data_IF_484032627102
#
_entry.id   IF_484032627102
#
_cell.length_a   1.000
_cell.length_b   1.000
_cell.length_c   1.000
_cell.angle_alpha   90.00
_cell.angle_beta   90.00
_cell.angle_gamma   90.00
#
_symmetry.space_group_name_H-M   'P 1'
#
loop_
_entity.id
_entity.type
_entity.pdbx_description
1 polymer ?
#
# COMPACT_ATOMS: atom_id res chain seq x y z
N UNK A 1 -11.67 22.21 6.18
CA UNK A 1 -12.51 22.57 5.13
C UNK A 1 -11.63 22.76 4.12
N UNK A 2 -11.73 22.27 2.87
CA UNK A 2 -10.65 22.36 1.14
C UNK A 2 -11.46 22.94 0.43
N UNK A 3 -12.57 23.98 0.59
CA UNK A 3 -13.45 24.23 -0.27
C UNK A 3 -14.00 25.46 0.53
N UNK A 4 -14.40 26.37 0.16
CA UNK A 4 -14.78 27.34 0.80
C UNK A 4 -16.22 27.87 0.32
N UNK A 5 -16.60 27.24 -0.78
CA UNK A 5 -17.73 28.08 -1.43
C UNK A 5 -17.63 29.39 -2.20
N UNK A 6 -16.65 30.01 -2.31
CA UNK A 6 -16.52 31.16 -2.64
C UNK A 6 -15.02 31.02 -3.89
N UNK A 7 -14.36 30.34 -3.14
CA UNK A 7 -12.68 30.27 -4.49
C UNK A 7 -12.31 29.23 -4.35
N UNK A 8 -11.40 29.19 -5.17
CA UNK A 8 -10.24 28.34 -5.66
C UNK A 8 -9.17 28.49 -4.93
N UNK A 9 -9.29 29.59 -3.89
CA UNK A 9 -7.71 29.24 -3.45
C UNK A 9 -7.22 27.96 -2.62
N UNK A 10 -6.02 27.41 -2.61
CA UNK A 10 -5.57 26.48 -2.49
C UNK A 10 -5.49 25.38 -3.11
N UNK A 11 -6.30 25.24 -4.90
CA UNK A 11 -6.30 24.66 -5.77
C UNK A 11 -5.55 25.30 -6.85
N UNK A 12 -4.94 24.18 -7.89
CA UNK A 12 -4.24 24.80 -9.13
C UNK A 12 -5.39 23.33 -10.37
N UNK A 13 -5.41 23.95 -11.36
CA UNK A 13 -5.68 23.39 -12.53
C UNK A 13 -4.21 22.78 -13.21
N UNK A 14 -4.59 21.27 -13.27
CA UNK A 14 -3.16 20.49 -14.36
C UNK A 14 -4.01 19.68 -15.31
N UNK A 15 -3.19 18.95 -16.43
CA UNK A 15 -3.54 18.09 -17.23
C UNK A 15 -4.32 18.96 -18.36
N UNK A 16 -5.95 18.70 -18.84
CA UNK A 16 -5.94 18.75 -19.86
C UNK A 16 -6.86 20.22 -20.22
N UNK A 17 -7.94 20.53 -20.80
CA UNK A 17 -8.59 22.00 -20.71
C UNK A 17 -9.65 21.67 -20.71
N UNK A 18 -9.95 20.98 -19.49
CA UNK A 18 -11.02 20.88 -18.67
C UNK A 18 -11.01 22.43 -18.07
N UNK A 19 -12.83 23.07 -17.51
CA UNK A 19 -12.67 24.28 -16.95
C UNK A 19 -13.11 23.68 -16.05
N UNK A 20 -13.20 24.45 -14.55
CA UNK A 20 -13.57 24.26 -13.03
C UNK A 20 -14.03 25.78 -12.89
N UNK A 21 -15.26 25.95 -12.84
CA UNK A 21 -16.27 27.29 -12.15
C UNK A 21 -16.53 27.15 -10.71
N UNK A 22 -16.77 27.81 -10.26
CA UNK A 22 -18.07 27.65 -9.04
C UNK A 22 -19.12 28.31 -9.32
N UNK A 23 -20.56 27.69 -8.79
CA UNK A 23 -21.80 27.85 -9.12
C UNK A 23 -22.25 28.00 -7.93
N UNK A 24 -23.46 28.40 -7.16
CA UNK A 24 -24.18 28.22 -5.87
C UNK A 24 -23.18 27.44 -5.05
N UNK A 25 -22.25 28.02 -4.83
CA UNK A 25 -21.14 27.59 -3.80
C UNK A 25 -20.65 25.93 -3.93
N UNK A 26 -20.54 25.08 -5.37
CA UNK A 26 -20.26 24.28 -5.50
C UNK A 26 -19.14 24.20 -6.69
N UNK A 27 -17.99 23.48 -6.55
CA UNK A 27 -17.28 23.36 -8.02
C UNK A 27 -17.84 22.82 -9.00
N UNK A 28 -17.67 22.77 -9.95
CA UNK A 28 -18.39 22.58 -11.42
C UNK A 28 -17.22 22.81 -12.62
N UNK A 29 -16.95 21.38 -12.34
CA UNK A 29 -15.80 20.78 -13.40
C UNK A 29 -16.43 20.64 -14.47
N UNK A 30 -16.64 20.68 -15.74
CA UNK A 30 -17.03 20.77 -17.62
C UNK A 30 -15.60 20.54 -18.28
N UNK A 31 -16.07 18.81 -19.00
CA UNK A 31 -15.32 18.33 -20.08
C UNK A 31 -14.78 19.44 -20.90
N UNK A 32 -13.69 19.36 -20.71
CA UNK A 32 -13.05 20.21 -22.33
C UNK A 32 -12.03 19.36 -23.00
N UNK A 33 -11.79 19.95 -24.16
CA UNK A 33 -10.70 19.30 -24.99
C UNK A 33 -9.34 18.78 -24.48
N UNK A 34 -8.70 17.56 -25.09
CA UNK A 34 -7.36 17.29 -24.54
C UNK A 34 -7.26 16.01 -23.51
N UNK A 35 -6.54 15.58 -22.63
CA UNK A 35 -6.27 14.59 -21.83
C UNK A 35 -7.01 14.46 -20.46
N UNK A 36 -7.43 13.91 -19.60
CA UNK A 36 -7.63 13.93 -18.27
C UNK A 36 -7.01 15.50 -18.17
N UNK A 37 -8.17 16.10 -16.90
CA UNK A 37 -8.20 17.54 -16.54
C UNK A 37 -7.93 17.52 -14.83
N UNK A 38 -7.40 17.82 -14.00
CA UNK A 38 -7.30 17.17 -12.39
C UNK A 38 -7.27 19.01 -11.68
N UNK A 39 -8.15 19.32 -10.78
CA UNK A 39 -8.28 20.30 -10.11
C UNK A 39 -7.38 19.53 -8.62
N UNK A 40 -6.44 20.04 -8.34
CA UNK A 40 -5.92 19.75 -6.84
C UNK A 40 -5.61 20.79 -6.22
N UNK A 41 -5.38 20.32 -5.22
CA UNK A 41 -5.15 20.93 -3.70
C UNK A 41 -3.30 21.37 -3.85
N UNK A 42 -2.88 22.36 -3.49
CA UNK A 42 -1.68 23.02 -3.40
C UNK A 42 -0.64 21.93 -2.56
N UNK A 43 -1.73 21.98 -1.11
CA UNK A 43 -0.69 21.06 -0.32
C UNK A 43 -1.33 20.06 -0.91
N UNK A 44 -0.14 18.34 0.07
CA UNK A 44 -0.17 17.13 0.45
C UNK A 44 -1.01 17.23 1.58
N UNK A 45 -1.10 15.50 1.79
CA UNK A 45 -2.16 15.05 2.84
C UNK A 45 -1.55 13.66 3.13
N UNK A 46 -0.72 13.14 4.56
CA UNK A 46 -0.75 12.02 4.78
C UNK A 46 -2.29 11.13 5.43
N UNK A 47 -2.30 11.30 6.36
CA UNK A 47 -3.02 10.70 7.27
C UNK A 47 -4.44 11.52 7.33
N UNK A 48 -5.42 10.89 6.91
CA UNK A 48 -6.77 11.61 6.69
C UNK A 48 -8.03 10.88 6.84
N UNK A 49 -8.94 11.80 7.29
CA UNK A 49 -10.21 11.49 7.21
C UNK A 49 -10.78 12.71 5.81
N UNK A 50 -11.45 12.46 4.74
CA UNK A 50 -11.76 13.19 3.43
C UNK A 50 -13.04 12.44 3.67
N UNK A 51 -13.94 13.93 3.68
CA UNK A 51 -15.57 13.90 3.44
C UNK A 51 -15.54 14.66 1.70
N UNK A 52 -16.91 14.37 0.82
CA UNK A 52 -17.21 15.12 0.39
C UNK A 52 -18.49 14.96 -0.57
N UNK A 53 -19.27 15.83 -1.03
CA UNK A 53 -20.47 15.33 -1.76
C UNK A 53 -19.86 15.70 -3.52
N UNK A 54 -20.98 14.34 -4.58
CA UNK A 54 -20.29 14.29 -5.55
C UNK A 54 -22.08 14.40 -6.58
N UNK A 55 -21.99 15.45 -7.35
CA UNK A 55 -22.87 14.87 -8.59
C UNK A 55 -22.89 14.80 -9.58
N UNK A 56 -23.50 14.35 -10.55
CA UNK A 56 -23.16 14.36 -11.94
C UNK A 56 -24.48 15.04 -12.70
N UNK A 57 -24.43 16.17 -13.38
CA UNK A 57 -25.56 16.70 -14.00
C UNK A 57 -25.26 16.44 -15.44
N UNK A 58 -24.09 15.73 -15.92
CA UNK A 58 -24.09 15.02 -17.28
C UNK A 58 -23.47 13.81 -16.67
N UNK A 59 -23.85 12.78 -17.43
CA UNK A 59 -23.13 11.54 -16.96
C UNK A 59 -21.69 11.33 -17.69
N UNK A 60 -20.41 10.80 -17.04
CA UNK A 60 -19.11 10.94 -17.44
C UNK A 60 -18.54 10.22 -16.33
N UNK A 61 -17.55 9.83 -16.86
CA UNK A 61 -16.70 8.82 -15.61
C UNK A 61 -15.39 9.83 -14.94
N UNK A 62 -15.27 9.78 -13.82
CA UNK A 62 -14.50 11.00 -12.79
C UNK A 62 -13.87 10.20 -11.44
N UNK A 63 -13.71 11.04 -10.83
CA UNK A 63 -12.88 10.32 -9.78
C UNK A 63 -12.03 11.38 -8.82
N UNK A 64 -11.94 11.33 -7.32
CA UNK A 64 -11.44 11.95 -6.75
C UNK A 64 -9.85 11.49 -6.48
N UNK A 65 -8.45 12.04 -6.85
CA UNK A 65 -6.86 11.85 -6.39
C UNK A 65 -6.88 12.18 -5.12
N UNK A 66 -6.21 11.04 -4.45
CA UNK A 66 -5.99 10.99 -3.06
C UNK A 66 -4.51 10.78 -3.08
N UNK A 67 -3.50 11.06 -2.17
CA UNK A 67 -2.48 10.82 -2.03
C UNK A 67 -1.68 10.53 -3.62
N UNK A 68 -1.76 11.34 -4.60
CA UNK A 68 -1.60 11.90 -5.37
C UNK A 68 -0.04 12.28 -5.77
N UNK A 69 0.00 12.35 -6.98
CA UNK A 69 1.55 12.90 -7.64
C UNK A 69 1.30 13.40 -8.68
N UNK A 70 2.10 14.08 -9.59
CA UNK A 70 2.82 14.63 -10.54
C UNK A 70 3.92 13.85 -11.30
N UNK A 71 3.97 13.44 -12.44
CA UNK A 71 5.59 12.80 -13.07
C UNK A 71 5.88 13.77 -13.15
N UNK A 72 7.29 14.46 -13.02
CA UNK A 72 8.54 15.12 -13.32
C UNK A 72 8.31 15.76 -14.62
N UNK A 73 8.78 16.24 -15.23
CA UNK A 73 9.08 16.74 -16.63
C UNK A 73 7.41 16.73 -17.62
N UNK A 74 6.84 15.85 -17.42
CA UNK A 74 5.17 15.54 -18.10
C UNK A 74 3.72 16.19 -17.53
N UNK A 75 4.12 16.46 -15.69
CA UNK A 75 3.10 16.96 -15.23
C UNK A 75 2.07 15.96 -14.97
N UNK A 76 2.05 14.57 -15.40
CA UNK A 76 0.56 13.88 -15.45
C UNK A 76 0.30 13.02 -14.76
N UNK A 77 -0.44 13.36 -13.44
CA UNK A 77 -1.18 13.15 -12.55
C UNK A 77 -1.15 11.55 -12.40
N UNK A 78 -0.68 11.08 -11.52
CA UNK A 78 -0.90 9.66 -11.43
C UNK A 78 -1.03 8.97 -9.39
N UNK A 79 -1.28 8.53 -9.32
CA UNK A 79 -1.72 7.78 -7.52
C UNK A 79 -3.06 6.96 -7.63
N UNK A 80 -3.45 6.80 -6.36
CA UNK A 80 -4.76 6.39 -5.68
C UNK A 80 -6.40 7.62 -6.30
N UNK A 81 -6.93 7.04 -6.41
CA UNK A 81 -8.37 7.73 -6.72
C UNK A 81 -9.18 6.59 -6.86
N UNK A 82 -10.22 7.55 -6.53
CA UNK A 82 -11.66 6.90 -5.45
C UNK A 82 -12.44 7.11 -6.76
N UNK A 83 -12.96 6.12 -7.28
CA UNK A 83 -13.53 5.83 -8.79
C UNK A 83 -15.12 6.30 -8.83
N UNK A 84 -15.50 7.32 -9.75
CA UNK A 84 -16.96 7.64 -9.96
C UNK A 84 -17.56 6.93 -10.98
N UNK A 85 -18.08 6.23 -10.97
CA UNK A 85 -18.53 5.35 -12.71
C UNK A 85 -19.73 4.86 -12.57
N UNK A 86 -20.28 6.08 -13.07
CA UNK A 86 -21.84 5.98 -14.09
C UNK A 86 -22.52 4.89 -14.75
N UNK A 87 -21.97 4.29 -15.28
CA UNK A 87 -21.76 3.06 -16.22
C UNK A 87 -22.45 1.55 -15.50
N UNK A 88 -23.01 1.00 -16.34
CA UNK A 88 -23.36 -0.40 -16.08
C UNK A 88 -22.65 -1.14 -14.88
N UNK A 89 -21.43 -0.81 -15.15
CA UNK A 89 -19.78 -1.31 -14.43
C UNK A 89 -20.01 -1.00 -13.00
N UNK A 90 -20.53 -0.26 -12.85
CA UNK A 90 -21.01 0.63 -11.12
C UNK A 90 -19.72 0.80 -10.46
N UNK A 91 -18.47 0.59 -10.77
CA UNK A 91 -17.45 0.25 -10.22
C UNK A 91 -17.12 1.88 -8.73
N UNK A 92 -18.48 2.57 -9.10
CA UNK A 92 -18.14 4.18 -7.96
C UNK A 92 -17.78 3.49 -6.82
N UNK A 93 -16.87 4.55 -5.75
CA UNK A 93 -15.96 3.94 -4.80
C UNK A 93 -15.22 3.01 -4.63
N UNK A 94 -14.60 2.74 -5.36
CA UNK A 94 -13.80 1.47 -5.99
C UNK A 94 -12.36 2.87 -5.88
N UNK A 95 -11.51 1.61 -6.08
CA UNK A 95 -9.72 2.20 -6.14
C UNK A 95 -9.13 2.17 -7.29
N UNK A 96 -9.20 2.94 -8.26
CA UNK A 96 -7.86 2.98 -9.31
C UNK A 96 -6.90 3.81 -9.28
N UNK A 97 -5.66 3.06 -9.54
CA UNK A 97 -4.43 3.49 -9.47
C UNK A 97 -3.72 3.92 -10.54
N UNK A 98 -4.38 5.53 -11.00
CA UNK A 98 -3.95 6.50 -12.07
C UNK A 98 -3.10 6.75 -12.67
N UNK A 99 -2.73 5.89 -13.74
CA UNK A 99 -1.41 6.35 -14.93
C UNK A 99 -0.23 5.96 -14.26
N UNK A 100 -0.78 4.12 -13.40
CA UNK A 100 0.27 3.89 -12.88
C UNK A 100 -0.32 2.09 -12.78
N UNK A 101 -1.09 1.59 -11.37
CA UNK A 101 -1.04 0.33 -11.87
C UNK A 101 -2.47 -0.18 -11.95
N UNK A 102 -3.08 0.58 -12.11
CA UNK A 102 -4.67 0.36 -12.81
C UNK A 102 -5.53 -0.05 -11.99
N UNK A 103 -6.80 -0.96 -11.75
CA UNK A 103 -7.21 -1.74 -10.78
C UNK A 103 -7.41 -1.87 -10.08
N UNK A 104 -7.20 -1.33 -8.77
CA UNK A 104 -6.35 -2.00 -7.61
C UNK A 104 -7.21 -2.83 -6.47
N UNK A 105 -8.84 -1.89 -6.40
CA UNK A 105 -9.85 -2.63 -5.81
C UNK A 105 -11.05 -2.60 -6.27
N UNK A 106 -11.43 -2.73 -7.72
CA UNK A 106 -12.75 -2.87 -7.88
C UNK A 106 -13.99 -3.33 -7.58
N UNK A 107 -15.11 -3.25 -7.74
CA UNK A 107 -16.27 -3.30 -6.89
C UNK A 107 -16.72 -4.42 -7.77
N UNK A 108 -16.21 -5.45 -8.63
CA UNK A 108 -17.03 -6.67 -9.51
C UNK A 108 -17.21 -7.99 -8.42
N UNK A 109 -17.20 -7.96 -6.94
CA UNK A 109 -17.75 -9.10 -5.95
C UNK A 109 -18.46 -8.60 -5.07
N UNK A 110 -18.85 -7.44 -4.40
CA UNK A 110 -19.42 -6.34 -4.12
C UNK A 110 -21.22 -5.49 -4.51
N UNK A 111 -22.04 -6.25 -5.00
CA UNK A 111 -23.17 -5.78 -5.49
C UNK A 111 -23.66 -4.73 -4.07
N UNK A 112 -23.83 -4.69 -3.31
CA UNK A 112 -23.65 -3.57 -2.35
C UNK A 112 -23.50 -2.05 -2.66
N UNK A 113 -22.27 -2.73 -2.89
CA UNK A 113 -21.19 -1.18 -2.65
C UNK A 113 -21.75 -0.86 -4.41
N UNK A 114 -21.76 -1.57 -5.17
CA UNK A 114 -22.06 -1.20 -6.92
C UNK A 114 -23.61 -0.47 -6.86
N UNK A 115 -24.52 -0.72 -5.84
CA UNK A 115 -25.97 -0.34 -5.79
C UNK A 115 -25.83 0.93 -5.17
N UNK A 116 -24.41 1.15 -4.32
CA UNK A 116 -24.19 2.74 -3.31
C UNK A 116 -24.47 4.11 -3.93
N UNK A 117 -23.99 4.34 -5.32
CA UNK A 117 -24.08 5.56 -6.07
C UNK A 117 -25.56 5.13 -6.84
N UNK A 118 -25.82 6.66 -6.69
CA UNK A 118 -27.21 7.50 -7.37
C UNK A 118 -26.87 8.41 -7.90
N UNK A 119 -27.26 8.42 -10.04
CA UNK A 119 -26.98 8.86 -10.85
C UNK A 119 -27.30 10.10 -10.66
N UNK A 120 -28.62 10.55 -10.65
CA UNK A 120 -29.12 11.46 -10.08
C UNK A 120 -28.97 12.66 -9.67
N UNK A 121 -28.79 12.47 -8.73
CA UNK A 121 -28.64 12.81 -7.16
C UNK A 121 -27.26 12.91 -6.33
N UNK A 122 -27.22 13.92 -5.17
CA UNK A 122 -26.27 14.01 -4.76
C UNK A 122 -25.65 12.88 -3.91
N UNK A 123 -24.36 12.59 -3.89
CA UNK A 123 -23.66 11.44 -2.95
C UNK A 123 -22.67 11.66 -2.60
N UNK A 124 -22.72 11.38 -1.20
CA UNK A 124 -21.56 11.24 -0.04
C UNK A 124 -20.66 10.48 -0.26
N UNK A 125 -19.35 10.86 0.11
CA UNK A 125 -18.04 10.13 -0.26
C UNK A 125 -17.42 10.38 1.51
N UNK A 126 -17.17 8.99 1.58
CA UNK A 126 -15.68 9.26 2.72
C UNK A 126 -14.29 8.55 2.39
N UNK A 127 -13.73 8.89 2.23
CA UNK A 127 -12.32 8.32 2.25
C UNK A 127 -11.48 8.26 3.88
N UNK A 128 -11.16 7.38 3.80
CA UNK A 128 -10.30 7.32 5.03
C UNK A 128 -9.03 6.35 4.82
N UNK A 129 -7.70 7.70 4.70
CA UNK A 129 -5.93 7.06 4.69
C UNK A 129 -5.34 7.00 6.01
N UNK A 130 -5.32 6.30 6.19
CA UNK A 130 -4.83 6.10 8.00
C UNK A 130 -3.26 4.77 8.27
N UNK A 131 -2.27 5.55 7.79
CA UNK A 131 -1.05 4.67 7.46
C UNK A 131 -1.15 3.80 6.23
N UNK A 132 -1.13 2.66 5.69
CA UNK A 132 -1.87 2.16 4.66
C UNK A 132 -2.65 1.52 4.54
N UNK A 133 -3.34 1.77 5.80
CA UNK A 133 -4.89 1.25 5.49
C UNK A 133 -5.93 2.28 4.58
N UNK A 134 -6.64 2.12 3.51
CA UNK A 134 -7.31 3.04 3.06
C UNK A 134 -8.42 2.85 2.58
N UNK A 135 -9.37 2.80 3.05
CA UNK A 135 -10.96 2.56 3.24
C UNK A 135 -11.64 3.81 2.11
N UNK A 136 -13.08 3.61 1.44
CA UNK A 136 -13.54 4.18 0.98
C UNK A 136 -15.04 3.92 1.12
N UNK A 137 -16.34 4.90 1.04
CA UNK A 137 -17.77 4.52 1.22
C UNK A 137 -18.14 5.32 0.42
N UNK A 138 -19.55 5.26 -0.09
CA UNK A 138 -20.76 6.15 -1.04
C UNK A 138 -21.65 5.95 -0.14
N UNK A 139 -22.17 6.92 0.22
CA UNK A 139 -23.68 7.08 1.01
C UNK A 139 -23.94 6.11 2.24
N UNK A 140 -22.91 5.51 2.70
CA UNK A 140 -22.65 5.32 4.35
C UNK A 140 -22.25 3.85 3.74
N UNK A 141 -22.17 3.37 2.52
CA UNK A 141 -22.05 1.87 2.08
C UNK A 141 -20.51 1.45 1.88
N UNK A 142 -19.36 1.32 2.48
CA UNK A 142 -18.44 0.69 2.63
C UNK A 142 -18.29 0.23 0.99
N UNK A 143 -17.43 0.39 0.36
CA UNK A 143 -16.90 0.25 -1.18
C UNK A 143 -15.15 -0.69 -1.08
N UNK A 144 -14.93 0.02 -0.13
CA UNK A 144 -12.79 -0.45 -0.68
C UNK A 144 -12.78 -0.37 0.75
N UNK A 145 -11.30 -1.86 0.89
CA UNK A 145 -10.75 -1.89 1.97
C UNK A 145 -9.78 -1.95 1.88
N UNK A 146 -8.77 -1.59 1.23
CA UNK A 146 -6.91 -1.98 0.82
C UNK A 146 -6.28 -1.52 1.91
N UNK A 147 -5.24 -2.55 1.76
CA UNK A 147 -3.44 -2.19 2.79
C UNK A 147 -3.07 -1.73 1.31
N UNK A 148 -2.59 -0.96 1.44
CA UNK A 148 -0.95 -0.82 0.34
C UNK A 148 -0.18 0.64 1.32
N UNK A 149 1.07 -0.03 0.40
CA UNK A 149 1.92 1.46 1.12
C UNK A 149 2.60 1.96 -0.26
N UNK A 150 2.51 2.06 -1.41
CA UNK A 150 2.81 2.55 -2.57
C UNK A 150 2.87 4.32 -2.30
N UNK A 151 2.15 4.90 -1.53
CA UNK A 151 1.52 6.26 -1.34
C UNK A 151 1.61 6.64 0.05
N UNK A 152 2.20 7.11 0.70
CA UNK A 152 1.58 7.63 1.94
C UNK A 152 1.28 9.19 2.11
N UNK A 153 1.52 9.62 1.67
CA UNK A 153 1.13 11.15 0.89
C UNK A 153 1.12 12.00 0.03
N UNK A 154 -0.15 12.64 -0.56
CA UNK A 154 -0.30 13.33 -1.39
C UNK A 154 -0.94 14.69 -1.67
N UNK A 155 -1.09 14.61 -2.62
CA UNK A 155 -2.22 15.80 -3.24
C UNK A 155 -4.14 15.19 -3.00
N UNK A 156 -4.45 15.55 -2.76
CA UNK A 156 -6.60 15.29 -3.10
C UNK A 156 -6.47 16.28 -4.84
N UNK A 157 -7.10 15.33 -6.00
CA UNK A 157 -7.35 16.26 -6.97
C UNK A 157 -8.98 15.83 -7.34
N UNK A 158 -9.34 16.60 -8.10
CA UNK A 158 -11.01 16.65 -8.32
C UNK A 158 -10.62 16.12 -9.95
N UNK A 159 -11.23 15.23 -10.63
CA UNK A 159 -11.15 14.95 -11.82
C UNK A 159 -12.19 15.17 -13.13
N UNK A 160 -11.69 15.49 -13.85
CA UNK A 160 -12.59 15.61 -15.21
C UNK A 160 -12.01 14.69 -16.17
N UNK A 161 -12.78 14.19 -16.46
CA UNK A 161 -12.31 12.51 -17.23
C UNK A 161 -12.56 13.49 -18.93
N UNK A 162 -10.94 12.94 -20.03
CA UNK A 162 -11.67 13.25 -20.78
C UNK A 162 -12.57 12.75 -21.59
N UNK A 163 -13.15 13.55 -22.52
CA UNK A 163 -14.56 12.31 -23.10
C UNK A 163 -15.37 13.31 -23.89
N UNK A 164 -16.38 13.35 -24.78
CA UNK A 164 -17.20 14.20 -25.50
C UNK A 164 -18.25 14.89 -24.60
N UNK A 165 -18.56 14.93 -23.75
CA UNK A 165 -19.45 15.37 -22.38
C UNK A 165 -19.22 14.96 -21.13
N UNK A 166 -19.78 15.64 -20.00
CA UNK A 166 -19.07 14.92 -18.41
C UNK A 166 -19.68 16.83 -17.74
N UNK A 167 -20.73 16.86 -16.96
CA UNK A 167 -20.51 17.94 -15.93
C UNK A 167 -20.72 17.13 -14.59
N UNK A 168 -19.31 17.53 -13.53
CA UNK A 168 -19.71 16.96 -12.38
C UNK A 168 -19.23 18.05 -11.56
N UNK A 169 -20.17 18.07 -10.48
CA UNK A 169 -20.38 19.16 -9.17
C UNK A 169 -19.98 18.32 -7.75
N UNK A 170 -19.08 19.12 -7.05
CA UNK A 170 -18.30 18.89 -5.86
C UNK A 170 -18.87 19.76 -5.09
N UNK A 171 -19.15 19.89 -3.22
CA UNK A 171 -19.26 20.59 -2.53
C UNK A 171 -19.23 19.79 -1.24
N UNK A 172 -18.90 20.58 -0.49
CA UNK A 172 -18.91 19.98 1.17
C UNK A 172 -17.87 19.46 1.38
N UNK A 173 -16.40 19.65 0.81
CA UNK A 173 -14.95 19.17 1.01
C UNK A 173 -14.28 19.18 2.12
N UNK A 174 -14.84 18.48 2.57
CA UNK A 174 -13.60 18.89 4.21
C UNK A 174 -12.48 17.41 4.41
N UNK A 175 -11.81 17.64 4.63
CA UNK A 175 -10.53 16.89 5.11
C UNK A 175 -10.35 17.16 7.03
N UNK A 176 -10.11 15.94 7.17
CA UNK A 176 -9.51 16.09 8.76
C UNK A 176 -8.31 15.55 8.85
N UNK A 177 -7.46 16.20 9.32
CA UNK A 177 -6.16 15.59 9.41
C UNK A 177 -6.01 14.25 10.68
N UNK A 178 -5.17 13.57 10.36
CA UNK A 178 -5.36 12.25 11.06
C UNK A 178 -3.92 11.55 11.63
N UNK A 179 -2.41 12.68 10.75
CA UNK A 179 -1.67 12.69 11.05
C UNK A 179 -0.62 12.21 10.57
N UNK A 180 0.88 11.91 10.01
CA UNK A 180 1.48 11.49 9.38
C UNK A 180 1.96 9.66 9.85
N UNK A 181 2.18 9.04 8.97
CA UNK A 181 2.74 7.76 9.33
C UNK A 181 3.76 7.69 8.45
N UNK A 182 4.87 7.07 8.63
CA UNK A 182 6.38 7.47 8.32
C UNK A 182 7.31 5.95 8.51
N UNK A 183 8.02 5.70 7.69
CA UNK A 183 9.45 4.41 7.70
C UNK A 183 10.19 5.36 8.81
N UNK A 184 10.76 4.50 9.64
CA UNK A 184 11.68 4.28 10.70
C UNK A 184 12.62 3.13 10.34
N UNK A 185 14.49 3.63 10.34
CA UNK A 185 15.26 2.72 10.32
C UNK A 185 14.80 1.39 11.32
N UNK A 186 14.46 0.55 11.20
CA UNK A 186 14.51 -1.23 12.16
C UNK A 186 16.21 -1.22 12.16
N UNK A 187 16.79 -1.51 10.87
CA UNK A 187 18.28 -1.37 11.18
C UNK A 187 18.92 -0.23 10.56
N UNK A 188 20.30 0.56 11.13
CA UNK A 188 20.62 1.67 11.51
C UNK A 188 21.56 1.26 10.30
N UNK A 189 22.09 0.50 9.39
CA UNK A 189 23.10 0.84 7.71
C UNK A 189 24.35 0.56 8.68
N UNK A 190 24.60 0.67 10.49
CA UNK A 190 25.78 0.58 10.59
C UNK A 190 26.40 -0.31 10.98
N UNK A 191 25.88 -1.53 11.57
CA UNK A 191 26.31 -2.14 12.45
C UNK A 191 24.73 -2.97 12.83
N UNK A 192 25.15 -4.52 13.69
CA UNK A 192 24.01 -4.95 13.73
C UNK A 192 22.95 -4.20 15.24
N UNK A 193 23.29 -3.64 15.53
CA UNK A 193 22.47 -2.56 16.48
C UNK A 193 20.75 -2.91 16.60
N UNK A 194 20.06 -3.27 17.92
CA UNK A 194 18.80 -3.71 17.40
C UNK A 194 18.69 -5.41 16.86
N UNK A 195 19.25 -5.65 16.98
CA UNK A 195 19.39 -7.39 16.43
C UNK A 195 20.28 -8.07 17.15
N UNK A 196 20.21 -9.37 16.88
CA UNK A 196 20.86 -10.79 17.36
C UNK A 196 20.56 -11.49 16.68
N UNK A 197 22.03 -11.86 16.42
CA UNK A 197 22.20 -13.25 15.41
C UNK A 197 22.41 -14.74 16.55
N UNK A 198 21.33 -16.10 16.23
CA UNK A 198 21.16 -16.78 16.35
C UNK A 198 21.78 -18.12 15.00
N UNK A 199 22.09 -19.00 16.02
CA UNK A 199 22.25 -20.52 15.25
C UNK A 199 23.48 -20.53 14.51
N UNK A 200 23.69 -20.49 12.86
CA UNK A 200 24.85 -20.65 12.08
C UNK A 200 25.02 -19.77 10.83
N UNK A 201 26.24 -19.74 10.54
CA UNK A 201 26.52 -18.46 9.32
C UNK A 201 26.95 -17.37 10.35
N UNK A 202 27.28 -16.63 9.19
CA UNK A 202 27.56 -15.00 9.28
C UNK A 202 26.95 -14.32 8.99
N UNK A 203 26.47 -13.05 9.99
CA UNK A 203 25.43 -11.60 9.49
C UNK A 203 26.70 -10.76 9.65
N UNK A 204 26.97 -9.69 9.13
CA UNK A 204 28.01 -8.81 9.00
C UNK A 204 27.34 -7.56 8.30
N UNK A 205 27.89 -6.13 8.59
CA UNK A 205 27.99 -5.27 7.30
C UNK A 205 28.93 -4.75 6.81
N UNK A 206 29.13 -4.92 5.37
CA UNK A 206 29.76 -4.68 4.38
C UNK A 206 29.59 -4.10 3.07
N UNK A 207 30.02 -2.44 2.87
CA UNK A 207 30.01 -1.80 1.33
C UNK A 207 28.72 -1.47 1.86
N UNK A 208 27.95 -0.94 2.82
CA UNK A 208 26.86 0.13 2.97
C UNK A 208 25.56 -1.52 3.25
N UNK A 209 26.00 -3.11 3.01
CA UNK A 209 25.17 -3.80 3.01
C UNK A 209 24.81 -4.49 3.93
N UNK A 210 23.89 -5.14 4.45
CA UNK A 210 23.91 -6.17 5.66
C UNK A 210 23.42 -7.37 4.99
N UNK A 211 24.52 -8.29 5.02
CA UNK A 211 25.19 -9.33 4.32
C UNK A 211 25.51 -10.75 5.19
N UNK A 212 24.51 -11.57 4.65
CA UNK A 212 24.06 -13.06 5.53
C UNK A 212 25.03 -13.82 4.91
N UNK A 213 26.11 -15.00 4.84
CA UNK A 213 26.35 -15.50 4.53
C UNK A 213 26.85 -17.17 5.18
N UNK A 214 26.46 -17.96 4.73
CA UNK A 214 26.65 -19.55 5.20
C UNK A 214 27.33 -20.30 4.05
N UNK A 215 28.24 -21.66 4.43
CA UNK A 215 28.33 -22.67 3.60
C UNK A 215 27.10 -23.65 3.29
N UNK A 216 26.85 -24.68 2.71
CA UNK A 216 25.61 -25.60 2.59
C UNK A 216 26.19 -26.62 4.05
N UNK A 217 27.69 -26.82 4.20
CA UNK A 217 27.77 -28.02 5.51
C UNK A 217 27.58 -27.50 6.91
N UNK A 218 26.89 -25.64 6.62
CA UNK A 218 26.04 -25.41 8.23
C UNK A 218 24.63 -25.64 7.76
N UNK A 219 24.56 -26.71 8.83
CA UNK A 219 23.18 -27.45 8.81
C UNK A 219 22.20 -26.69 10.20
N UNK A 220 22.51 -25.58 10.57
CA UNK A 220 21.69 -24.44 11.37
C UNK A 220 21.33 -23.73 10.83
N UNK A 221 19.88 -22.97 11.04
CA UNK A 221 19.36 -22.01 10.51
C UNK A 221 20.66 -21.04 11.11
N UNK A 222 20.62 -19.73 10.58
CA UNK A 222 21.71 -18.37 10.93
C UNK A 222 20.46 -17.24 10.58
N UNK A 223 20.00 -17.11 11.93
CA UNK A 223 18.74 -15.62 12.08
C UNK A 223 19.68 -14.40 12.53
N UNK A 224 19.21 -13.02 12.26
CA UNK A 224 19.59 -12.04 12.53
C UNK A 224 17.64 -11.48 12.89
N UNK A 225 18.00 -11.61 14.09
CA UNK A 225 16.57 -11.14 14.97
C UNK A 225 16.45 -10.32 15.91
N UNK A 226 15.39 -9.28 15.83
CA UNK A 226 14.86 -8.17 16.65
C UNK A 226 14.92 -8.68 18.26
N UNK A 227 15.42 -7.39 19.18
CA UNK A 227 15.26 -8.02 20.29
C UNK A 227 13.84 -7.31 20.72
N UNK A 228 13.20 -6.43 19.81
CA UNK A 228 12.02 -5.91 20.30
C UNK A 228 10.84 -6.75 19.07
N UNK A 229 9.63 -6.85 19.90
CA UNK A 229 8.73 -7.70 19.40
C UNK A 229 7.27 -6.55 18.60
N UNK A 230 6.76 -6.68 18.38
CA UNK A 230 6.05 -5.74 17.32
C UNK A 230 4.04 -6.30 17.36
N UNK A 231 3.28 -5.65 17.17
CA UNK A 231 2.14 -6.71 17.01
C UNK A 231 1.44 -5.92 15.64
N UNK A 232 1.01 -4.97 15.55
CA UNK A 232 0.58 -3.96 13.98
C UNK A 232 1.80 -3.22 13.75
N UNK A 233 2.40 -3.99 12.34
CA UNK A 233 3.10 -3.06 11.24
C UNK A 233 3.38 -3.33 9.98
N UNK A 234 4.04 -1.99 9.38
CA UNK A 234 4.43 -2.40 8.23
C UNK A 234 5.92 -2.52 8.24
N UNK A 235 6.35 -3.81 7.54
CA UNK A 235 8.35 -3.93 7.32
C UNK A 235 8.63 -4.19 5.88
N UNK A 236 9.57 -3.06 5.81
CA UNK A 236 9.85 -3.09 4.17
C UNK A 236 11.42 -3.53 4.59
N UNK A 237 11.92 -4.48 3.19
CA UNK A 237 13.32 -4.99 3.11
C UNK A 237 13.35 -4.73 1.45
N UNK A 238 14.85 -3.90 1.54
CA UNK A 238 15.32 -4.05 -0.33
C UNK A 238 16.43 -5.32 -0.09
N UNK A 239 16.01 -5.51 -0.80
CA UNK A 239 16.99 -7.67 -0.79
C UNK A 239 17.61 -7.99 -1.85
N UNK A 240 18.41 -8.60 -2.17
CA UNK A 240 19.27 -9.60 -3.17
C UNK A 240 19.90 -10.64 -2.55
N UNK A 241 18.88 -11.85 -2.95
CA UNK A 241 18.93 -13.59 -3.21
C UNK A 241 20.34 -13.76 -3.98
N UNK A 242 21.55 -13.69 -3.74
CA UNK A 242 22.22 -14.54 -4.54
C UNK A 242 22.58 -15.43 -4.86
N UNK A 243 22.87 -15.83 -3.61
CA UNK A 243 22.23 -17.52 -3.48
C UNK A 243 21.72 -18.07 -2.10
N UNK A 244 20.63 -19.14 -2.48
CA UNK A 244 20.28 -19.60 -1.18
C UNK A 244 18.38 -19.09 -0.90
N UNK A 245 17.75 -19.69 -0.02
CA UNK A 245 16.75 -19.41 -0.12
C UNK A 245 16.52 -18.78 1.43
N UNK A 246 15.74 -18.12 1.63
CA UNK A 246 16.23 -16.46 2.62
C UNK A 246 14.44 -16.61 3.34
N UNK A 247 14.56 -15.47 4.19
CA UNK A 247 13.17 -14.93 4.94
C UNK A 247 13.42 -14.49 5.66
N UNK A 248 11.99 -13.18 5.09
CA UNK A 248 11.42 -12.16 6.40
C UNK A 248 10.39 -12.80 7.10
N UNK A 249 11.00 -13.35 8.48
CA UNK A 249 10.15 -13.44 9.78
C UNK A 249 9.57 -12.29 10.31
N UNK A 250 8.83 -12.93 10.48
CA UNK A 250 7.40 -11.48 11.37
C UNK A 250 6.52 -12.73 12.65
N UNK A 251 6.19 -11.68 13.11
CA UNK A 251 4.91 -12.27 14.29
C UNK A 251 5.89 -13.50 14.82
N UNK A 252 7.20 -13.75 14.96
CA UNK A 252 7.56 -14.80 15.24
C UNK A 252 7.97 -14.93 16.62
N UNK A 253 8.76 -16.30 17.10
CA UNK A 253 8.73 -16.60 18.73
C UNK A 253 9.86 -17.41 18.14
N UNK A 254 11.31 -17.18 19.05
CA UNK A 254 12.33 -18.13 19.23
C UNK A 254 11.97 -19.41 19.80
N UNK A 255 12.60 -20.54 18.89
CA UNK A 255 12.52 -21.84 19.35
C UNK A 255 13.56 -22.79 19.52
N UNK A 256 13.44 -23.33 20.22
CA UNK A 256 14.71 -24.43 20.54
C UNK A 256 15.12 -25.66 19.65
N UNK A 257 16.27 -25.85 19.21
CA UNK A 257 17.69 -25.23 19.67
C UNK A 257 17.93 -24.43 19.35
N UNK A 258 18.16 -23.34 17.71
CA UNK A 258 18.27 -22.26 17.05
C UNK A 258 17.37 -22.29 16.17
N UNK A 259 16.07 -21.75 16.18
CA UNK A 259 15.24 -21.09 15.17
C UNK A 259 13.79 -20.55 15.76
N UNK A 260 12.76 -20.51 15.12
CA UNK A 260 11.46 -19.69 15.17
C UNK A 260 9.88 -20.40 14.98
N UNK A 261 9.36 -20.13 15.23
CA UNK A 261 8.22 -19.95 15.13
C UNK A 261 7.13 -18.99 15.27
N UNK A 262 6.95 -19.22 13.63
CA UNK A 262 5.85 -17.80 13.25
C UNK A 262 5.74 -17.27 11.61
N UNK A 263 5.50 -16.57 11.06
CA UNK A 263 5.40 -16.14 9.91
C UNK A 263 6.59 -16.09 9.09
N UNK A 264 6.30 -16.07 7.83
CA UNK A 264 7.87 -15.87 6.79
C UNK A 264 7.15 -15.88 5.62
N UNK A 265 7.76 -14.77 5.43
CA UNK A 265 7.62 -13.70 3.71
C UNK A 265 8.82 -14.41 2.98
N UNK A 266 8.50 -15.40 2.23
CA UNK A 266 9.99 -15.88 1.54
C UNK A 266 10.68 -15.12 0.55
N UNK A 267 11.62 -15.20 0.49
CA UNK A 267 12.69 -14.61 -0.17
C UNK A 267 13.71 -15.74 -0.45
N UNK A 268 13.31 -16.20 -2.32
CA UNK A 268 13.67 -17.46 -2.85
C UNK A 268 14.30 -16.43 -4.11
N UNK A 269 15.58 -17.05 -4.06
CA UNK A 269 16.14 -16.90 -5.80
C UNK A 269 15.20 -16.79 -6.75
N UNK A 270 14.36 -17.87 -6.82
CA UNK A 270 13.59 -18.20 -8.02
C UNK A 270 11.97 -18.33 -8.11
N UNK A 271 11.49 -19.24 -7.28
CA UNK A 271 9.43 -18.99 -7.47
C UNK A 271 8.66 -18.71 -6.30
N UNK A 272 9.11 -18.78 -5.28
CA UNK A 272 8.47 -18.99 -4.17
C UNK A 272 8.46 -17.23 -3.31
N UNK A 273 8.74 -16.51 -4.07
CA UNK A 273 9.89 -15.29 -3.13
C UNK A 273 8.06 -14.55 -2.98
N UNK A 274 8.41 -13.64 -1.94
CA UNK A 274 6.84 -12.79 -2.14
C UNK A 274 5.37 -13.95 -1.12
N UNK A 275 5.94 -15.33 -1.21
CA UNK A 275 4.99 -15.98 -0.41
C UNK A 275 4.75 -15.94 0.96
N UNK A 276 3.71 -17.00 1.84
CA UNK A 276 3.66 -16.59 3.09
C UNK A 276 3.66 -17.89 3.57
N UNK A 277 4.37 -18.43 4.00
CA UNK A 277 4.35 -19.43 5.14
C UNK A 277 4.90 -19.61 6.51
N UNK A 278 4.32 -20.60 7.48
CA UNK A 278 4.38 -20.34 8.45
C UNK A 278 5.59 -21.47 9.55
N UNK A 279 6.83 -21.60 9.67
CA UNK A 279 7.21 -22.19 10.35
C UNK A 279 7.01 -22.64 11.51
N UNK A 280 6.79 -24.14 11.83
CA UNK A 280 6.37 -24.84 13.36
C UNK A 280 4.99 -24.15 13.15
N UNK A 281 4.54 -24.33 11.86
CA UNK A 281 2.61 -23.90 11.72
C UNK A 281 2.12 -25.00 11.49
N UNK A 282 1.66 -23.91 9.81
CA UNK A 282 0.83 -24.53 9.09
C UNK A 282 1.47 -24.71 7.73
N UNK A 283 2.93 -24.48 7.66
CA UNK A 283 3.89 -24.38 6.48
C UNK A 283 2.96 -23.33 5.23
N UNK A 284 3.08 -23.93 4.36
CA UNK A 284 3.06 -23.16 3.03
C UNK A 284 0.68 -22.34 2.69
N UNK A 285 0.82 -20.75 3.69
CA UNK A 285 -0.55 -20.87 3.76
C UNK A 285 -0.64 -20.22 2.16
N UNK A 286 0.13 -19.20 1.77
CA UNK A 286 -0.26 -18.71 0.35
C UNK A 286 1.65 -19.12 -0.94
N UNK A 287 1.49 -19.80 -1.42
CA UNK A 287 1.78 -19.67 -2.29
C UNK A 287 2.02 -18.92 -3.72
N UNK A 288 3.00 -17.59 -4.21
CA UNK A 288 2.40 -16.90 -4.62
C UNK A 288 2.71 -17.12 -6.55
N UNK A 289 1.90 -16.50 -7.50
CA UNK A 289 1.41 -16.89 -8.74
C UNK A 289 2.48 -16.91 -9.48
N UNK A 290 2.65 -17.65 -10.30
CA UNK A 290 4.20 -17.58 -11.49
C UNK A 290 3.48 -16.45 -12.09
N UNK A 291 2.30 -15.87 -12.44
CA UNK A 291 2.23 -14.37 -13.37
C UNK A 291 1.90 -13.69 -13.13
N UNK A 292 2.13 -13.35 -11.55
CA UNK A 292 2.35 -12.42 -10.96
C UNK A 292 4.08 -11.82 -10.22
N UNK A 293 4.93 -13.52 -10.18
CA UNK A 293 5.88 -13.59 -10.14
C UNK A 293 6.81 -13.01 -11.56
N UNK A 294 6.18 -12.84 -12.39
CA UNK A 294 7.09 -12.63 -13.90
C UNK A 294 6.63 -11.07 -14.11
N UNK A 295 5.91 -10.34 -13.81
CA UNK A 295 6.00 -9.23 -13.45
C UNK A 295 6.11 -8.22 -12.41
N UNK A 296 6.44 -8.97 -10.84
CA UNK A 296 7.03 -8.40 -9.80
C UNK A 296 8.55 -8.59 -9.74
N UNK A 297 8.95 -9.90 -9.71
CA UNK A 297 10.55 -10.17 -9.53
C UNK A 297 11.30 -9.72 -10.31
N UNK A 298 12.22 -9.30 -9.82
CA UNK A 298 13.63 -9.08 -10.69
C UNK A 298 15.00 -10.09 -10.51
N UNK A 299 14.99 -11.31 -10.89
CA UNK A 299 16.27 -12.53 -10.28
C UNK A 299 17.03 -11.83 -10.40
N UNK A 300 18.08 -12.17 -9.56
CA UNK A 300 19.54 -11.38 -9.04
C UNK A 300 19.54 -9.94 -8.64
N UNK A 301 18.77 -9.17 -9.36
CA UNK A 301 18.71 -8.01 -8.67
C UNK A 301 18.22 -7.54 -7.60
N UNK A 302 18.49 -6.14 -7.15
CA UNK A 302 17.52 -6.01 -5.86
C UNK A 302 15.91 -5.70 -6.05
N UNK A 303 15.24 -6.28 -5.35
CA UNK A 303 13.93 -6.68 -5.12
C UNK A 303 13.60 -5.64 -3.50
N UNK A 304 12.40 -4.73 -3.25
CA UNK A 304 11.66 -4.55 -2.42
C UNK A 304 10.47 -5.21 -1.97
N UNK A 305 10.52 -5.85 -0.90
CA UNK A 305 9.29 -6.47 -0.27
C UNK A 305 8.66 -5.92 0.93
N UNK A 306 7.58 -5.70 0.75
CA UNK A 306 7.03 -4.96 1.70
C UNK A 306 5.59 -5.81 2.69
N UNK A 307 6.00 -6.69 4.03
CA UNK A 307 4.44 -7.06 4.81
C UNK A 307 4.38 -5.87 5.57
N UNK A 308 2.92 -6.21 5.46
CA UNK A 308 2.01 -5.35 6.44
C UNK A 308 1.05 -6.57 7.31
N UNK A 309 1.41 -6.25 8.54
CA UNK A 309 0.62 -7.45 9.57
C UNK A 309 -0.21 -6.42 10.39
N UNK A 310 -1.72 -6.29 10.26
CA UNK A 310 -2.97 -5.47 10.94
C UNK A 310 -3.71 -6.24 11.38
N UNK A 311 -4.07 -6.29 12.71
CA UNK A 311 -4.82 -7.03 13.26
C UNK A 311 -4.58 -8.44 12.91
N UNK A 312 -5.81 -8.97 12.24
CA UNK A 312 -5.57 -10.67 11.41
C UNK A 312 -5.08 -10.16 10.07
N UNK A 313 -5.02 -8.90 9.44
CA UNK A 313 -4.72 -8.73 8.29
C UNK A 313 -3.23 -9.19 7.76
N UNK A 314 -2.98 -9.93 6.89
CA UNK A 314 -1.28 -9.62 6.16
C UNK A 314 -1.41 -9.54 5.10
N UNK A 315 -0.77 -9.11 4.47
CA UNK A 315 -0.24 -8.57 3.38
C UNK A 315 0.71 -8.22 2.90
N UNK A 316 1.14 -8.91 1.81
CA UNK A 316 2.73 -9.05 1.07
C UNK A 316 2.35 -8.10 -0.21
N UNK A 317 3.41 -7.56 -0.14
CA UNK A 317 3.76 -6.54 -1.63
C UNK A 317 5.09 -7.37 -2.17
N UNK A 318 5.49 -7.22 -3.28
CA UNK A 318 6.82 -7.65 -3.94
C UNK A 318 6.92 -6.63 -5.15
N UNK A 319 7.96 -5.42 -4.81
CA UNK A 319 7.76 -4.29 -5.64
C UNK A 319 6.90 -3.81 -6.42
N UNK A 320 5.52 -3.47 -5.34
CA UNK A 320 4.88 -2.76 -5.56
C UNK A 320 3.80 -4.21 -6.22
N UNK A 321 3.58 -5.03 -6.28
CA UNK A 321 2.80 -6.17 -6.63
C UNK A 321 2.23 -6.79 -5.73
N UNK A 322 0.85 -6.62 -4.93
CA UNK A 322 0.42 -7.66 -4.09
C UNK A 322 0.40 -9.26 -4.45
N UNK A 323 1.63 -10.22 -3.50
CA UNK A 323 1.41 -11.28 -3.67
C UNK A 323 0.42 -12.32 -2.44
N UNK A 324 0.16 -11.58 -1.72
CA UNK A 324 -0.61 -11.93 -0.85
C UNK A 324 -1.85 -11.23 -0.11
N UNK A 325 -3.10 -11.38 0.51
CA UNK A 325 -3.75 -10.50 0.80
C UNK A 325 -4.80 -11.46 1.85
N UNK A 326 -4.17 -11.51 3.22
CA UNK A 326 -4.63 -13.35 3.99
C UNK A 326 -5.37 -12.42 5.20
N UNK A 327 -6.74 -12.95 5.82
CA UNK A 327 -6.65 -12.78 6.76
C UNK A 327 -6.95 -13.85 8.20
N UNK A 328 -5.45 -13.88 8.94
CA UNK A 328 -5.54 -14.97 9.95
C UNK A 328 -6.54 -15.12 11.29
N UNK A 329 -7.55 -15.58 11.24
CA UNK A 329 -8.80 -15.41 12.04
C UNK A 329 -8.00 -15.92 13.24
N UNK A 330 -8.16 -15.34 14.36
CA UNK A 330 -6.99 -15.99 16.15
C UNK A 330 -6.00 -16.73 15.87
N UNK A 331 -5.05 -15.94 14.71
CA UNK A 331 -3.57 -16.26 14.41
C UNK A 331 -2.52 -15.60 15.30
N UNK A 332 -1.41 -15.69 14.94
CA UNK A 332 -0.44 -14.79 15.32
C UNK A 332 -0.93 -13.39 15.60
N UNK A 333 -1.08 -12.60 16.73
CA UNK A 333 -1.11 -11.17 16.66
C UNK A 333 0.06 -10.51 16.72
N UNK A 334 1.15 -10.70 17.36
CA UNK A 334 2.87 -10.14 18.00
C UNK A 334 3.64 -11.04 18.13
N UNK A 335 5.13 -10.68 17.64
CA UNK A 335 6.30 -11.41 17.99
C UNK A 335 7.47 -10.34 17.28
N UNK A 336 8.38 -11.18 17.07
CA UNK A 336 9.74 -10.17 16.71
C UNK A 336 10.04 -10.17 15.20
N UNK A 337 10.46 -9.64 14.46
CA UNK A 337 11.22 -9.79 13.01
C UNK A 337 12.09 -10.66 12.76
N UNK A 338 12.72 -11.04 12.14
CA UNK A 338 14.21 -11.78 11.53
C UNK A 338 14.38 -11.74 10.23
N UNK A 339 15.67 -11.97 9.72
CA UNK A 339 16.15 -12.59 8.80
C UNK A 339 16.84 -13.43 8.20
N UNK A 340 16.40 -14.54 7.42
CA UNK A 340 16.92 -16.14 7.51
C UNK A 340 18.30 -16.09 6.50
N UNK A 341 19.40 -16.72 7.08
CA UNK A 341 19.79 -18.22 6.47
C UNK A 341 19.42 -19.21 6.26
N UNK A 342 19.28 -20.20 4.88
CA UNK A 342 18.93 -21.18 5.51
C UNK A 342 20.34 -21.96 5.61
N UNK A 343 19.89 -23.45 6.79
CA UNK A 343 20.82 -24.12 6.90
C UNK A 343 20.69 -24.99 6.01
N UNK A 344 22.01 -25.67 5.47
CA UNK A 344 22.09 -26.88 4.25
C UNK A 344 22.32 -26.30 3.19
N UNK A 345 22.53 -25.10 2.92
CA UNK A 345 22.28 -23.87 2.15
C UNK A 345 24.31 -23.44 1.50
N UNK A 346 24.34 -23.13 0.38
CA UNK A 346 25.12 -21.93 0.29
C UNK A 346 24.59 -20.58 -0.32
N UNK A 347 24.61 -20.02 0.96
CA UNK A 347 23.85 -18.09 1.42
C UNK A 347 24.83 -17.50 1.08
N UNK A 348 24.51 -16.28 -0.07
CA UNK A 348 24.54 -14.78 -0.09
C UNK A 348 23.64 -13.97 -0.54
N UNK A 349 23.18 -13.50 0.88
CA UNK A 349 21.81 -12.53 1.17
C UNK A 349 22.21 -11.31 1.50
N UNK A 350 21.59 -10.07 0.68
CA UNK A 350 22.21 -9.00 1.14
C UNK A 350 20.98 -8.40 1.75
N UNK A 351 21.06 -7.20 2.29
CA UNK A 351 19.78 -5.87 2.45
C UNK A 351 20.42 -4.63 2.55
N UNK A 352 19.81 -3.58 2.32
CA UNK A 352 20.63 -2.46 2.00
C UNK A 352 19.52 -0.87 2.84
N UNK A 353 18.23 -1.63 3.10
CA UNK A 353 17.02 -0.88 3.60
C UNK A 353 16.25 -1.89 4.42
N UNK A 354 15.99 -2.06 5.71
CA UNK A 354 14.99 -2.74 6.84
C UNK A 354 14.53 -1.35 7.70
N UNK A 355 13.55 -1.25 6.86
CA UNK A 355 12.63 -0.45 7.93
C UNK A 355 11.34 -0.72 8.47
N UNK A 356 10.71 0.03 9.36
CA UNK A 356 9.00 -0.52 10.24
C UNK A 356 8.76 0.63 10.21
N UNK A 357 7.42 1.11 10.41
CA UNK A 357 6.35 1.57 10.26
C UNK A 357 5.40 0.89 11.74
N UNK A 358 5.38 1.86 12.57
CA UNK A 358 4.46 0.83 13.78
C UNK A 358 3.04 1.58 13.48
N UNK A 359 1.93 0.42 13.57
CA UNK A 359 0.53 0.31 13.38
C UNK A 359 -0.15 0.60 14.53
N UNK A 360 0.28 0.22 15.95
CA UNK A 360 -0.43 -0.03 16.67
C UNK A 360 -1.44 1.02 17.07
N UNK A 361 -1.03 2.56 17.20
CA UNK A 361 -2.12 3.54 17.43
C UNK A 361 -2.84 3.79 16.08
N UNK A 362 -3.17 2.86 15.19
CA UNK A 362 -3.90 2.64 14.21
C UNK A 362 -5.27 1.77 14.15
N UNK A 363 -4.74 0.96 14.73
CA UNK A 363 -5.96 -0.15 14.71
C UNK A 363 -6.95 -0.20 15.83
N UNK A 364 -6.24 0.69 16.75
CA UNK A 364 -7.61 0.90 18.33
C UNK A 364 -8.92 1.51 17.57
N UNK A 365 -8.68 2.18 16.54
CA UNK A 365 -10.06 2.82 15.84
C UNK A 365 -10.75 2.40 14.65
N UNK A 366 -10.63 0.80 14.53
CA UNK A 366 -11.66 0.28 13.41
C UNK A 366 -12.39 -1.47 14.04
N UNK A 367 -12.78 -0.90 15.34
CA UNK A 367 -13.58 -1.84 15.94
C UNK A 367 -15.57 -0.98 15.81
#
# INVERSE_FOLDING_TARGET
>A
MLFDGQTLDGWKKVGGDATYSIEDGEIVGRVGPGPNTFLRTLATYGDFELKYDVKLDTPGNSGVQFRSHQKDGTGRTFGYQCEIDPSPRQWTGGIYDESRRGWIYPLDKDEQARKAFKIDDWNTFVITARGPHITTSVNGVRCADLIDTADLEGFIALQVHSGKAGQIRWRNIQLTPLGQSAWKPLWNQKDLAGFRAIGGGEWKVADGELVGISSKEESRHGLLITEDAFRDFAVRVEFKAVTGNSGLYFRCVEADPYGVAGFQAEIDPTKDVGGLYETNGRAWIFQPNAEQLKKAFKPGEWNEMTVVAMGERIVIHLNGIKTVDFIDKGGRAAGKIALQLHGGQDMDVRFRKVEIMRLDDIACCTE
#
